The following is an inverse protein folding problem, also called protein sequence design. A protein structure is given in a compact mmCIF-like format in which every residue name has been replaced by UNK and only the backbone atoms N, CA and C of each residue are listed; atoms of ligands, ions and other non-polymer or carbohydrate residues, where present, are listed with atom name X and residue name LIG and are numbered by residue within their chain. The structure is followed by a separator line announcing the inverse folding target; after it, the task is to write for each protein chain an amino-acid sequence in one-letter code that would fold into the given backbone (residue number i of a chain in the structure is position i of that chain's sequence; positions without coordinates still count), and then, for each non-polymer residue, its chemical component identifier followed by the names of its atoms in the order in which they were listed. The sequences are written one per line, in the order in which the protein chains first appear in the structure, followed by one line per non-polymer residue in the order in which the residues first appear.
data_IF_116211504801
#
_entry.id   IF_116211504801
#
_cell.length_a   1.000
_cell.length_b   1.000
_cell.length_c   1.000
_cell.angle_alpha   90.00
_cell.angle_beta   90.00
_cell.angle_gamma   90.00
#
_symmetry.space_group_name_H-M   'P 1'
#
loop_
_entity.id
_entity.type
_entity.pdbx_description
1 polymer ?
#
# COMPACT_ATOMS: atom_id res chain seq x y z
N UNK A 1 7.92 -12.23 0.64
CA UNK A 1 6.52 -13.64 1.05
C UNK A 1 6.23 -13.41 2.71
N UNK A 2 5.02 -14.14 3.28
CA UNK A 2 4.74 -13.47 4.80
C UNK A 2 5.52 -14.40 5.55
N UNK A 3 6.54 -15.06 5.16
CA UNK A 3 7.07 -15.06 6.65
C UNK A 3 8.49 -13.74 6.87
N UNK A 4 8.89 -12.99 5.77
CA UNK A 4 9.32 -12.10 5.43
C UNK A 4 8.66 -10.78 6.12
N UNK A 5 7.40 -10.70 5.64
CA UNK A 5 6.34 -9.66 6.74
C UNK A 5 6.83 -9.84 8.40
N UNK A 6 6.60 -10.91 8.26
CA UNK A 6 6.54 -11.39 9.89
C UNK A 6 7.99 -11.19 10.43
N UNK A 7 8.71 -11.07 10.05
CA UNK A 7 10.54 -10.40 10.44
C UNK A 7 10.27 -9.29 10.53
N UNK A 8 9.82 -8.41 9.46
CA UNK A 8 9.72 -6.81 9.96
C UNK A 8 8.78 -6.03 10.90
N UNK A 9 7.98 -6.83 11.17
CA UNK A 9 6.73 -6.59 11.79
C UNK A 9 7.44 -7.19 13.49
N UNK A 10 7.88 -7.83 13.56
CA UNK A 10 8.72 -8.32 14.76
C UNK A 10 9.66 -7.28 14.89
N UNK A 11 10.61 -7.06 14.08
CA UNK A 11 11.66 -5.42 14.11
C UNK A 11 10.72 -4.18 14.91
N UNK A 12 9.44 -4.36 14.61
CA UNK A 12 8.55 -3.00 14.92
C UNK A 12 8.99 -2.60 13.55
N UNK A 13 9.54 -2.57 12.04
CA UNK A 13 9.90 -1.90 11.01
C UNK A 13 8.93 -1.74 10.34
N UNK A 14 7.67 -0.80 11.11
CA UNK A 14 6.29 -0.11 9.91
C UNK A 14 6.85 0.20 8.98
N UNK A 15 7.26 1.24 8.64
CA UNK A 15 7.66 2.21 7.27
C UNK A 15 8.41 1.44 6.70
N UNK A 16 9.61 0.79 6.63
CA UNK A 16 9.79 -0.64 5.89
C UNK A 16 8.93 -1.39 5.21
N UNK A 17 7.98 -2.10 6.04
CA UNK A 17 7.34 -2.73 5.61
C UNK A 17 6.20 -1.98 4.65
N UNK A 18 5.73 -0.92 4.97
CA UNK A 18 4.72 0.31 4.00
C UNK A 18 5.19 -0.23 2.78
N UNK A 19 6.31 0.64 2.85
CA UNK A 19 7.34 0.66 1.14
C UNK A 19 6.95 -0.18 0.40
N UNK A 20 7.34 -1.61 1.14
CA UNK A 20 7.43 -2.79 0.33
C UNK A 20 5.82 -3.27 0.16
N UNK A 21 5.06 -2.92 0.75
CA UNK A 21 3.92 -3.56 0.19
C UNK A 21 3.43 -2.19 -0.29
N UNK A 22 3.23 -1.09 -0.99
CA UNK A 22 2.77 -0.42 -1.42
C UNK A 22 3.65 0.15 -2.51
N UNK A 23 4.57 1.11 -2.19
CA UNK A 23 5.56 2.45 -3.15
C UNK A 23 6.20 1.21 -3.98
N UNK A 24 6.59 -0.25 -3.62
CA UNK A 24 7.99 -0.72 -4.31
C UNK A 24 7.01 -2.24 -4.81
N UNK A 25 5.57 -2.39 -4.63
CA UNK A 25 4.91 -3.38 -5.10
C UNK A 25 3.63 -2.84 -6.13
N UNK A 26 2.64 -2.17 -5.40
CA UNK A 26 1.39 -2.36 -5.81
C UNK A 26 0.73 -1.05 -5.93
N UNK A 27 1.58 -0.07 -5.27
CA UNK A 27 0.91 1.17 -5.87
C UNK A 27 1.48 2.26 -6.96
N UNK A 28 0.82 1.81 -7.88
CA UNK A 28 1.01 2.36 -8.82
C UNK A 28 1.07 3.96 -9.80
N UNK A 29 0.79 4.21 -8.69
CA UNK A 29 0.76 6.23 -9.08
C UNK A 29 1.69 6.57 -7.89
N UNK A 30 1.87 6.09 -6.72
CA UNK A 30 2.91 6.35 -5.70
C UNK A 30 4.24 5.94 -6.12
N UNK A 31 4.38 4.77 -7.40
CA UNK A 31 5.66 4.67 -7.78
C UNK A 31 6.46 4.95 -8.32
N UNK A 32 5.84 5.85 -9.79
CA UNK A 32 6.70 7.14 -10.64
C UNK A 32 6.69 8.31 -9.46
N UNK A 33 6.02 8.72 -8.48
CA UNK A 33 6.05 9.73 -7.96
C UNK A 33 7.35 9.59 -7.20
N UNK A 34 7.79 8.35 -6.77
CA UNK A 34 8.68 8.39 -6.01
C UNK A 34 10.37 8.32 -6.85
N UNK A 35 9.71 8.04 -7.94
CA UNK A 35 10.96 7.47 -8.97
C UNK A 35 11.57 9.35 -9.33
N UNK A 36 10.49 9.86 -9.58
CA UNK A 36 10.76 11.35 -10.02
C UNK A 36 11.60 12.28 -8.91
N UNK A 37 10.94 11.89 -7.37
CA UNK A 37 11.28 12.42 -6.07
C UNK A 37 13.03 11.88 -5.69
N UNK A 38 13.29 10.56 -6.03
CA UNK A 38 14.34 10.29 -6.09
C UNK A 38 15.52 11.17 -7.21
N UNK A 39 15.10 11.17 -8.26
CA UNK A 39 15.96 11.60 -9.25
C UNK A 39 16.29 13.07 -9.23
N UNK A 40 14.82 14.03 -8.14
CA UNK A 40 15.38 15.62 -7.79
C UNK A 40 16.01 15.76 -6.41
N UNK A 41 16.14 14.42 -5.70
CA UNK A 41 16.76 14.53 -4.48
C UNK A 41 15.66 15.05 -3.11
N UNK A 42 14.77 14.47 -3.77
CA UNK A 42 12.89 14.95 -2.77
C UNK A 42 12.75 14.32 -1.81
N UNK A 43 12.83 14.21 -0.40
CA UNK A 43 11.99 12.83 0.11
C UNK A 43 10.90 13.11 0.84
N UNK A 44 9.78 13.50 -0.65
CA UNK A 44 8.20 13.70 -0.48
C UNK A 44 7.61 12.16 -0.87
N UNK A 45 7.59 11.44 0.35
CA UNK A 45 6.81 10.30 0.21
C UNK A 45 5.21 10.21 0.72
N UNK A 46 4.13 10.14 -0.71
CA UNK A 46 2.84 9.94 -0.54
C UNK A 46 2.58 8.27 -0.43
N UNK A 47 1.62 7.44 0.39
CA UNK A 47 1.59 6.42 0.36
C UNK A 47 0.07 6.28 -0.13
N UNK A 48 0.10 5.57 -1.20
CA UNK A 48 -1.57 5.26 -1.55
C UNK A 48 -2.50 4.01 -1.43
N UNK A 49 -2.96 3.47 -1.85
CA UNK A 49 -4.03 2.08 -1.50
C UNK A 49 -3.85 1.19 -2.27
N UNK A 50 -2.95 0.30 -2.20
CA UNK A 50 -2.22 -0.98 -2.78
C UNK A 50 -3.64 -0.84 -3.82
N UNK A 51 -3.26 -1.19 -5.13
CA UNK A 51 -3.75 -1.90 -6.48
C UNK A 51 -4.85 -3.43 -5.74
N UNK A 52 -3.79 -3.84 -5.49
CA UNK A 52 -4.40 -5.23 -5.16
C UNK A 52 -5.44 -5.44 -3.91
N UNK A 53 -5.72 -4.07 -3.33
CA UNK A 53 -6.61 -4.09 -2.09
C UNK A 53 -8.39 -3.62 -3.23
N UNK A 54 -7.85 -2.88 -3.93
CA UNK A 54 -8.97 -2.30 -5.16
C UNK A 54 -9.61 -4.29 -5.68
N UNK A 55 -8.56 -4.48 -6.29
CA UNK A 55 -8.92 -5.76 -6.77
C UNK A 55 -9.40 -6.82 -6.17
N UNK A 56 -9.51 -6.63 -4.82
CA UNK A 56 -10.00 -7.64 -3.74
C UNK A 56 -11.05 -7.29 -3.59
N UNK A 57 -11.22 -5.85 -3.48
CA UNK A 57 -12.69 -5.24 -3.68
C UNK A 57 -13.54 -5.73 -4.46
N UNK A 58 -13.33 -5.43 -6.12
CA UNK A 58 -14.07 -5.80 -7.20
C UNK A 58 -14.09 -7.44 -7.24
N UNK A 59 -13.63 -8.39 -6.89
CA UNK A 59 -13.60 -9.99 -6.47
C UNK A 59 -14.70 -10.27 -5.66
N UNK A 60 -14.76 -9.49 -4.30
CA UNK A 60 -15.73 -9.63 -3.57
C UNK A 60 -17.22 -8.74 -3.77
N UNK A 61 -17.06 -7.57 -4.48
CA UNK A 61 -18.02 -7.68 -5.53
C UNK A 61 -18.52 -8.06 -6.14
N UNK A 62 -18.23 -9.08 -6.92
CA UNK A 62 -18.48 -9.52 -8.26
C UNK A 62 -19.15 -11.19 -7.54
N UNK A 63 -19.13 -11.60 -6.11
CA UNK A 63 -19.88 -12.33 -5.19
C UNK A 63 -21.04 -12.28 -4.76
N UNK A 64 -21.42 -10.62 -4.95
CA UNK A 64 -22.31 -9.79 -4.33
C UNK A 64 -22.70 -9.53 -2.97
N UNK A 65 -21.40 -9.52 -2.33
CA UNK A 65 -20.76 -8.89 -1.07
C UNK A 65 -20.27 -7.20 -1.19
N UNK A 66 -21.07 -6.57 -0.56
CA UNK A 66 -20.30 -5.11 -0.55
C UNK A 66 -19.88 -4.86 0.22
N UNK A 67 -18.28 -4.78 -0.13
CA UNK A 67 -17.42 -3.95 0.81
C UNK A 67 -17.03 -2.30 0.56
N UNK A 68 -17.57 -1.44 1.76
CA UNK A 68 -17.40 -0.20 1.22
C UNK A 68 -16.25 0.38 2.61
N UNK A 69 -15.80 1.43 2.22
CA UNK A 69 -14.68 1.59 3.39
C UNK A 69 -15.66 2.98 4.11
N UNK A 70 -15.60 2.64 5.43
CA UNK A 70 -15.99 3.76 6.60
C UNK A 70 -15.39 4.55 7.00
N UNK A 71 -15.78 5.93 6.73
CA UNK A 71 -14.99 6.70 7.92
C UNK A 71 -15.64 6.88 9.13
N UNK A 72 -15.07 6.17 10.24
CA UNK A 72 -15.68 6.48 11.46
C UNK A 72 -15.19 8.21 12.05
N UNK A 73 -16.13 8.77 11.01
CA UNK A 73 -16.22 10.59 11.90
C UNK A 73 -15.84 10.33 13.40
N UNK A 74 -14.97 10.28 14.04
CA UNK A 74 -15.45 10.63 15.87
C UNK A 74 -15.67 12.19 15.78
#
# INVERSE_FOLDING_TARGET
GEMEVWALQAYGAAYTLQEMLTVKSDDVAGRSKVYEAIVRGEDNFEIGIPESFNVLTKELKALGLNVDMKQSTK
#
